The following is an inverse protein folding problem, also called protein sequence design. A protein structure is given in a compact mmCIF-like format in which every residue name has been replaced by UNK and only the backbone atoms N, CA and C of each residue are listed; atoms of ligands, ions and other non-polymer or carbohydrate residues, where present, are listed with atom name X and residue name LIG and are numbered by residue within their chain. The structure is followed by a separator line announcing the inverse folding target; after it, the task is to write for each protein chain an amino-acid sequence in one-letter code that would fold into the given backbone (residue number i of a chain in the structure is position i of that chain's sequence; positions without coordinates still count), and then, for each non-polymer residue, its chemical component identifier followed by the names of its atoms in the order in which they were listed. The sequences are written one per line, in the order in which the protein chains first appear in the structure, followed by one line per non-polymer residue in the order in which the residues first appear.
data_IF_799266069775
#
_entry.id   IF_799266069775
#
_cell.length_a   1.000
_cell.length_b   1.000
_cell.length_c   1.000
_cell.angle_alpha   90.00
_cell.angle_beta   90.00
_cell.angle_gamma   90.00
#
_symmetry.space_group_name_H-M   'P 1'
#
loop_
_entity.id
_entity.type
_entity.pdbx_description
1 polymer ?
#
# COMPACT_ATOMS: atom_id res chain seq x y z
N UNK A 1 0.54 19.50 -14.77
CA UNK A 1 2.10 19.47 -14.71
C UNK A 1 2.45 18.63 -15.37
N UNK A 2 3.55 18.29 -15.96
CA UNK A 2 4.36 17.00 -16.59
C UNK A 2 4.57 16.24 -15.84
N UNK A 3 4.97 15.03 -16.67
CA UNK A 3 5.74 13.87 -15.68
C UNK A 3 7.06 13.91 -15.37
N UNK A 4 7.77 15.18 -15.85
CA UNK A 4 9.47 15.09 -15.51
C UNK A 4 8.95 16.02 -14.24
N UNK A 5 8.48 16.82 -14.18
CA UNK A 5 8.31 17.86 -12.77
C UNK A 5 7.31 16.96 -11.90
N UNK A 6 6.50 15.68 -11.92
CA UNK A 6 5.70 15.41 -11.13
C UNK A 6 7.28 14.15 -10.60
N UNK A 7 7.52 13.55 -11.22
CA UNK A 7 9.05 12.73 -10.83
C UNK A 7 9.89 13.29 -9.96
N UNK A 8 10.35 14.72 -10.38
CA UNK A 8 10.99 15.18 -9.26
C UNK A 8 10.35 15.66 -7.90
N UNK A 9 9.43 15.89 -7.71
CA UNK A 9 8.87 15.90 -6.84
C UNK A 9 8.33 14.94 -6.26
N UNK A 10 8.52 13.51 -6.74
CA UNK A 10 8.25 12.20 -5.78
C UNK A 10 9.69 11.96 -5.25
N UNK A 11 10.75 12.32 -6.41
CA UNK A 11 12.23 11.85 -5.61
C UNK A 11 12.35 12.79 -4.57
N UNK A 12 11.93 13.80 -4.02
CA UNK A 12 12.01 14.29 -2.99
C UNK A 12 11.54 13.54 -1.73
N UNK A 13 10.80 12.92 -1.84
CA UNK A 13 9.70 12.41 -1.11
C UNK A 13 10.80 11.08 0.03
N UNK A 14 10.44 10.74 0.94
CA UNK A 14 11.68 9.94 1.62
C UNK A 14 10.88 8.98 1.81
N UNK A 15 11.50 7.19 1.53
CA UNK A 15 10.44 5.79 1.23
C UNK A 15 9.90 5.50 2.87
N UNK A 16 10.92 6.06 3.53
CA UNK A 16 10.08 6.25 5.31
C UNK A 16 8.92 6.64 5.14
N UNK A 17 8.62 7.70 4.64
CA UNK A 17 7.37 8.53 4.87
C UNK A 17 6.21 7.50 4.61
N UNK A 18 6.50 6.82 3.31
CA UNK A 18 5.68 6.51 2.68
C UNK A 18 5.12 5.23 3.74
N UNK A 19 6.08 4.56 4.30
CA UNK A 19 5.70 3.26 5.74
C UNK A 19 4.81 4.32 6.48
N UNK A 20 5.00 5.61 6.76
CA UNK A 20 4.23 5.40 7.97
C UNK A 20 2.97 6.03 7.43
N UNK A 21 2.48 6.52 5.98
CA UNK A 21 1.28 6.94 5.43
C UNK A 21 0.45 5.76 4.94
N UNK A 22 0.86 4.53 4.53
CA UNK A 22 0.48 3.68 3.79
C UNK A 22 1.21 2.16 4.64
N UNK A 23 0.30 0.91 4.45
CA UNK A 23 0.45 -0.10 4.42
C UNK A 23 1.48 -0.64 2.86
N UNK A 24 2.22 -1.11 3.37
CA UNK A 24 3.35 -1.28 2.16
C UNK A 24 4.10 -2.57 2.24
N UNK A 25 4.80 -2.96 1.35
CA UNK A 25 5.88 -4.14 1.10
C UNK A 25 4.85 -5.64 1.00
N UNK A 26 5.41 -6.54 1.11
CA UNK A 26 4.59 -8.09 1.02
C UNK A 26 3.45 -7.82 1.69
N UNK A 27 2.74 -8.76 0.59
CA UNK A 27 1.44 -9.52 1.74
C UNK A 27 1.49 -9.94 3.11
N UNK A 28 2.47 -10.46 3.66
CA UNK A 28 3.20 -10.37 5.07
C UNK A 28 3.54 -9.37 6.08
N UNK A 29 3.91 -8.74 5.28
CA UNK A 29 4.25 -6.95 6.45
C UNK A 29 3.23 -5.97 6.32
N UNK A 30 2.52 -6.06 5.29
CA UNK A 30 1.26 -5.45 5.33
C UNK A 30 0.16 -6.02 6.49
N UNK A 31 0.06 -7.40 6.71
CA UNK A 31 -1.07 -7.85 7.46
C UNK A 31 -0.40 -7.36 9.09
N UNK A 32 1.15 -7.58 9.19
CA UNK A 32 1.34 -6.87 10.12
C UNK A 32 1.64 -5.73 11.07
N UNK A 33 1.77 -5.14 9.56
CA UNK A 33 1.53 -3.44 9.86
C UNK A 33 -0.19 -3.14 10.23
N UNK A 34 -1.35 -3.88 9.67
CA UNK A 34 -2.47 -3.72 9.83
C UNK A 34 -2.68 -4.35 11.33
N UNK A 35 -2.29 -5.41 11.75
CA UNK A 35 -2.36 -5.74 13.21
C UNK A 35 -1.80 -4.76 14.46
N UNK A 36 -0.46 -4.27 14.08
CA UNK A 36 -0.70 -2.71 14.88
C UNK A 36 -1.27 -2.07 14.65
N UNK A 37 -1.97 -2.00 13.39
CA UNK A 37 -2.84 -0.54 13.29
C UNK A 37 -4.26 -1.07 14.71
N UNK A 38 -4.46 -2.13 14.60
CA UNK A 38 -6.02 -3.26 15.35
C UNK A 38 -5.50 -2.96 16.66
N UNK A 39 -4.21 -3.24 16.81
CA UNK A 39 -3.76 -2.95 18.59
C UNK A 39 -3.47 -2.01 18.90
N UNK A 40 -3.39 -0.74 17.96
CA UNK A 40 -3.35 0.37 18.56
C UNK A 40 -5.04 0.83 18.84
N UNK A 41 -6.19 -0.06 18.55
CA UNK A 41 -7.90 0.45 18.14
C UNK A 41 -8.55 0.41 17.45
N UNK A 42 -8.16 0.35 15.86
CA UNK A 42 -8.40 0.81 14.83
C UNK A 42 -9.27 -0.33 14.18
N UNK A 43 -10.57 -0.65 14.54
CA UNK A 43 -11.44 -1.19 14.42
C UNK A 43 -12.29 -2.03 13.10
N UNK A 44 -12.22 -0.57 12.21
CA UNK A 44 -12.33 -1.15 10.95
C UNK A 44 -11.70 -0.15 9.74
N UNK A 45 -10.59 -1.30 9.04
CA UNK A 45 -9.86 -0.64 7.85
C UNK A 45 -10.75 -0.68 6.87
N UNK A 46 -10.83 0.16 5.98
CA UNK A 46 -11.12 0.47 4.81
C UNK A 46 -10.14 0.51 4.18
N UNK A 47 -9.63 -0.46 3.20
CA UNK A 47 -8.20 -0.65 2.35
C UNK A 47 -8.58 -0.48 1.02
N UNK A 48 -7.81 0.32 -0.18
CA UNK A 48 -7.52 0.35 -1.29
C UNK A 48 -6.06 0.24 -1.83
N UNK A 49 -6.25 -0.69 -3.52
CA UNK A 49 -5.53 -1.09 -3.87
C UNK A 49 -4.59 0.38 -4.65
N UNK A 50 -3.85 0.83 -4.12
CA UNK A 50 -3.14 2.06 -4.75
C UNK A 50 -1.99 1.53 -5.93
N UNK A 51 -1.57 0.63 -5.65
CA UNK A 51 -0.62 -0.38 -7.08
C UNK A 51 -0.83 -0.21 -8.03
N UNK A 52 -2.88 0.12 -8.29
CA UNK A 52 -3.21 -0.17 -9.71
C UNK A 52 -2.53 1.45 -10.33
N UNK A 53 -1.92 2.40 -9.90
CA UNK A 53 -1.69 3.68 -10.41
C UNK A 53 -0.31 3.65 -10.79
N UNK A 54 0.33 2.42 -10.98
CA UNK A 54 1.67 2.58 -11.26
C UNK A 54 1.62 2.79 -13.29
N UNK A 55 3.23 3.36 -13.11
CA UNK A 55 3.02 3.70 -14.50
C UNK A 55 2.87 2.40 -15.24
N UNK A 56 3.50 1.15 -14.69
CA UNK A 56 3.00 -0.13 -15.84
C UNK A 56 1.94 -0.59 -15.28
N UNK A 57 1.46 -0.55 -16.37
CA UNK A 57 0.17 -1.22 -16.49
C UNK A 57 -0.15 -2.76 -15.53
N UNK A 58 0.96 -3.78 -16.35
CA UNK A 58 1.28 -4.41 -16.03
C UNK A 58 1.56 -5.36 -14.47
N UNK A 59 2.17 -4.38 -13.76
CA UNK A 59 2.66 -4.34 -12.72
C UNK A 59 1.40 -4.02 -11.83
N UNK A 60 0.91 -2.97 -12.50
CA UNK A 60 -0.79 -2.45 -11.66
C UNK A 60 -1.79 -3.93 -11.83
N UNK A 61 -1.36 -4.45 -12.77
CA UNK A 61 -2.19 -5.51 -12.61
C UNK A 61 -2.26 -6.55 -12.03
N UNK A 62 -0.87 -7.19 -12.00
CA UNK A 62 0.04 -8.24 -11.25
C UNK A 62 -0.29 -7.84 -9.34
N UNK A 63 -0.50 -6.59 -9.11
CA UNK A 63 -0.56 -6.19 -7.83
C UNK A 63 -1.92 -6.77 -7.07
N UNK A 64 -3.26 -6.57 -7.84
CA UNK A 64 -4.53 -7.12 -7.67
C UNK A 64 -4.49 -8.39 -7.10
N UNK A 65 -3.66 -9.44 -7.18
CA UNK A 65 -3.20 -10.79 -6.67
C UNK A 65 -2.82 -10.65 -5.02
N UNK A 66 -1.90 -9.65 -4.34
CA UNK A 66 -0.90 -9.89 -3.51
C UNK A 66 -2.23 -9.00 -2.43
N UNK A 67 -3.11 -7.61 -3.30
CA UNK A 67 -4.01 -7.08 -2.58
C UNK A 67 -5.25 -8.31 -2.25
N UNK A 68 -5.79 -8.94 -2.78
CA UNK A 68 -6.42 -9.89 -2.61
C UNK A 68 -6.12 -10.75 -1.49
N UNK A 69 -4.94 -11.32 -1.13
CA UNK A 69 -4.32 -11.92 -0.35
C UNK A 69 -4.14 -11.34 0.98
N UNK A 70 -3.77 -9.63 0.78
CA UNK A 70 -4.08 -9.37 1.95
C UNK A 70 -5.47 -8.84 2.31
N UNK A 71 -6.36 -8.34 1.42
CA UNK A 71 -7.82 -8.83 2.29
C UNK A 71 -8.54 -9.84 2.76
N UNK A 72 -7.92 -11.06 2.29
CA UNK A 72 -8.00 -12.24 3.06
C UNK A 72 -7.78 -12.38 4.42
N UNK A 73 -6.65 -11.99 4.49
CA UNK A 73 -5.95 -12.27 6.07
C UNK A 73 -6.44 -10.97 6.61
N UNK A 74 -6.70 -9.83 5.97
CA UNK A 74 -7.37 -8.67 7.20
C UNK A 74 -8.47 -9.18 7.51
N UNK A 75 -9.25 -9.92 6.85
CA UNK A 75 -11.08 -10.43 6.93
C UNK A 75 -10.81 -11.60 8.28
N UNK A 76 -9.75 -12.19 8.63
CA UNK A 76 -9.32 -12.99 9.80
C UNK A 76 -8.83 -12.48 10.75
N UNK A 77 -8.41 -11.24 10.82
CA UNK A 77 -7.96 -10.44 12.27
C UNK A 77 -8.87 -10.09 12.68
#
# INVERSE_FOLDING_TARGET
MDEETALSHVAAVPPSLMREIVLNGTPDEVVEQAALWRDCGVRYMVVVNISVMQRNLRKGLASIQPFNQIVRRLKRL
#
